data_IF_695046545952
#
_entry.id   IF_695046545952
#
_cell.length_a   1.000
_cell.length_b   1.000
_cell.length_c   1.000
_cell.angle_alpha   90.00
_cell.angle_beta   90.00
_cell.angle_gamma   90.00
#
_symmetry.space_group_name_H-M   'P 1'
#
loop_
_entity.id
_entity.type
_entity.pdbx_description
1 polymer ?
#
# COMPACT_ATOMS: atom_id res chain seq x y z
N UNK A 1 5.79 3.15 2.98
CA UNK A 1 5.49 4.28 3.23
C UNK A 1 4.96 5.25 4.38
N UNK A 2 3.84 4.76 4.59
CA UNK A 2 3.55 5.51 5.49
C UNK A 2 4.12 5.32 6.95
N UNK A 3 4.34 3.57 7.56
CA UNK A 3 4.52 3.23 8.62
C UNK A 3 6.41 4.46 8.61
N UNK A 4 6.85 4.63 7.03
CA UNK A 4 8.52 5.46 7.65
C UNK A 4 8.31 6.75 7.68
N UNK A 5 7.04 6.71 7.20
CA UNK A 5 6.83 8.64 7.60
C UNK A 5 6.58 9.07 8.93
N UNK A 6 5.76 8.22 9.83
CA UNK A 6 5.47 8.20 11.19
C UNK A 6 6.65 7.74 11.91
N UNK A 7 7.58 6.89 11.56
CA UNK A 7 8.60 6.89 12.71
C UNK A 7 9.88 8.26 12.34
N UNK A 8 9.83 8.66 11.17
CA UNK A 8 10.42 9.60 10.53
C UNK A 8 10.99 10.91 11.46
N UNK A 9 8.91 10.86 11.11
CA UNK A 9 8.73 12.25 12.53
C UNK A 9 8.91 11.94 13.53
N UNK A 10 8.67 11.01 14.40
CA UNK A 10 8.36 10.71 15.39
C UNK A 10 10.06 10.39 16.30
N UNK A 11 10.82 9.86 14.93
CA UNK A 11 12.22 10.08 15.43
C UNK A 11 12.86 11.87 15.92
N UNK A 12 12.44 12.93 15.83
CA UNK A 12 12.24 14.25 15.93
C UNK A 12 11.44 14.71 16.65
N UNK A 13 10.33 14.19 17.78
CA UNK A 13 9.62 14.65 18.59
C UNK A 13 10.86 14.77 19.97
N UNK A 14 10.33 15.48 20.53
CA UNK A 14 11.20 16.24 21.79
C UNK A 14 10.70 15.15 22.86
N UNK A 15 9.55 14.20 22.75
CA UNK A 15 9.31 13.30 23.40
C UNK A 15 10.12 11.97 23.75
N UNK A 16 11.13 11.43 24.67
CA UNK A 16 12.20 10.75 25.06
C UNK A 16 11.37 9.50 24.64
N UNK A 17 10.80 8.97 25.15
CA UNK A 17 9.68 7.69 24.66
C UNK A 17 9.81 6.79 23.41
N UNK A 18 8.81 8.45 22.72
CA UNK A 18 8.76 7.79 21.55
C UNK A 18 9.79 8.24 20.18
N UNK A 19 11.05 9.54 21.24
CA UNK A 19 12.38 9.01 20.06
C UNK A 19 13.03 7.73 19.87
N UNK A 20 12.95 7.40 21.35
CA UNK A 20 14.01 6.27 21.50
C UNK A 20 13.72 5.07 20.68
N UNK A 21 11.71 4.93 20.96
CA UNK A 21 11.33 3.79 19.96
C UNK A 21 11.64 3.75 18.48
N UNK A 22 11.30 5.32 18.32
CA UNK A 22 11.71 5.31 16.88
C UNK A 22 13.29 4.67 16.43
N UNK A 23 13.86 5.25 17.11
CA UNK A 23 15.73 4.84 17.03
C UNK A 23 15.89 3.41 16.94
N UNK A 24 15.00 2.69 17.97
CA UNK A 24 15.03 1.09 18.07
C UNK A 24 14.50 0.62 16.80
N UNK A 25 13.44 0.96 16.61
CA UNK A 25 13.12 0.31 15.74
C UNK A 25 13.78 0.54 14.03
N UNK A 26 14.18 1.72 13.86
CA UNK A 26 15.46 2.31 12.40
C UNK A 26 16.61 1.44 12.92
N UNK A 27 17.32 1.08 13.96
CA UNK A 27 18.43 0.35 14.49
C UNK A 27 18.07 -1.10 14.14
N UNK A 28 16.95 -1.65 14.27
CA UNK A 28 16.67 -2.87 14.74
C UNK A 28 16.57 -3.68 12.67
N UNK A 29 15.57 -2.94 12.08
CA UNK A 29 15.47 -3.12 10.70
C UNK A 29 15.91 -2.74 9.71
N UNK A 30 16.72 -1.39 9.67
CA UNK A 30 18.23 -1.61 9.06
C UNK A 30 19.29 -2.32 9.02
N UNK A 31 19.57 -2.63 10.30
CA UNK A 31 21.06 -3.33 10.67
C UNK A 31 20.95 -4.90 10.84
N UNK A 32 19.65 -5.56 10.23
CA UNK A 32 19.37 -7.03 10.25
C UNK A 32 19.19 -7.01 8.81
N UNK A 33 19.12 -8.49 7.85
CA UNK A 33 19.28 -8.51 6.88
C UNK A 33 17.53 -9.33 6.69
N UNK A 34 17.25 -8.73 5.37
CA UNK A 34 16.06 -8.34 5.44
C UNK A 34 15.44 -10.46 5.34
N UNK A 35 16.26 -11.10 4.67
CA UNK A 35 15.73 -12.48 4.36
C UNK A 35 15.89 -13.14 6.02
N UNK A 36 17.05 -12.40 6.66
CA UNK A 36 16.43 -12.41 8.32
C UNK A 36 15.02 -12.86 8.97
N UNK A 37 15.10 -11.09 8.84
CA UNK A 37 13.39 -11.06 8.74
C UNK A 37 12.53 -11.59 8.51
N UNK A 38 12.57 -11.81 7.33
CA UNK A 38 11.33 -12.76 6.33
C UNK A 38 11.41 -14.14 7.43
N UNK A 39 12.36 -14.93 7.63
CA UNK A 39 12.50 -16.17 8.10
C UNK A 39 12.04 -15.99 9.47
N UNK A 40 12.17 -15.25 10.20
CA UNK A 40 11.87 -14.82 11.70
C UNK A 40 10.35 -14.48 12.03
N UNK A 41 9.87 -13.86 10.86
CA UNK A 41 8.56 -13.20 11.16
C UNK A 41 7.40 -14.50 10.44
N UNK A 42 8.29 -15.12 9.48
CA UNK A 42 7.68 -16.27 9.19
C UNK A 42 7.43 -17.54 10.01
N UNK A 43 8.60 -17.93 10.91
CA UNK A 43 8.82 -19.26 11.47
C UNK A 43 8.93 -18.82 13.25
N UNK A 44 8.92 -17.50 13.27
CA UNK A 44 9.03 -17.68 15.17
C UNK A 44 7.57 -16.82 15.68
N UNK A 45 7.15 -16.42 14.07
CA UNK A 45 5.47 -15.89 14.65
C UNK A 45 4.03 -15.70 14.08
N UNK A 46 4.78 -16.69 12.91
CA UNK A 46 3.49 -16.57 12.04
C UNK A 46 3.23 -18.70 12.40
N UNK A 47 4.56 -19.44 12.01
CA UNK A 47 4.09 -20.98 12.45
C UNK A 47 3.80 -21.31 14.03
N UNK A 48 3.88 -20.10 15.15
CA UNK A 48 3.69 -20.47 16.33
C UNK A 48 2.55 -20.29 16.69
N UNK A 49 1.29 -19.58 15.44
CA UNK A 49 -0.30 -19.41 15.45
C UNK A 49 -0.63 -20.70 15.74
N UNK A 50 -1.52 -21.01 16.61
CA UNK A 50 -2.66 -22.34 16.49
C UNK A 50 -2.56 -22.91 14.69
N UNK A 51 -2.36 -24.22 14.88
CA UNK A 51 -2.68 -24.88 13.66
C UNK A 51 -4.37 -24.15 13.28
N UNK A 52 -4.72 -24.43 11.94
CA UNK A 52 -5.40 -24.49 11.13
C UNK A 52 -6.92 -25.17 11.47
N UNK A 53 -6.93 -26.03 12.63
CA UNK A 53 -7.55 -27.06 12.71
C UNK A 53 -8.60 -26.39 14.35
N UNK A 54 -7.59 -25.82 14.54
CA UNK A 54 -8.30 -24.82 16.20
C UNK A 54 -7.36 -23.67 16.05
N UNK A 55 -8.28 -22.65 15.29
CA UNK A 55 -7.72 -20.94 15.06
C UNK A 55 -8.12 -20.39 16.42
N UNK A 56 -7.89 -19.40 16.07
CA UNK A 56 -8.17 -17.66 16.75
C UNK A 56 -9.01 -17.49 16.09
N UNK A 57 -10.39 -17.40 16.78
CA UNK A 57 -11.30 -16.41 16.60
C UNK A 57 -11.64 -15.03 16.70
N UNK A 58 -11.11 -14.35 15.41
CA UNK A 58 -11.29 -12.93 15.43
C UNK A 58 -12.29 -12.60 15.66
N UNK A 59 -12.56 -11.05 15.71
CA UNK A 59 -13.92 -9.96 15.86
C UNK A 59 -14.24 -10.16 14.28
N UNK A 60 -15.46 -10.55 14.01
CA UNK A 60 -16.44 -10.49 12.23
C UNK A 60 -16.00 -12.55 12.14
N UNK A 61 -16.48 -12.56 10.96
CA UNK A 61 -16.35 -14.14 10.39
C UNK A 61 -15.15 -14.42 9.79
N UNK A 62 -13.90 -13.81 10.60
CA UNK A 62 -12.49 -14.35 10.41
C UNK A 62 -12.13 -15.08 11.34
N UNK A 63 -10.40 -15.77 10.83
CA UNK A 63 -10.02 -16.75 11.80
C UNK A 63 -8.72 -16.62 11.41
N UNK A 64 -7.76 -16.65 12.48
CA UNK A 64 -5.89 -16.90 12.49
C UNK A 64 -5.80 -17.63 12.93
N UNK A 65 -4.96 -18.04 12.15
CA UNK A 65 -4.34 -19.89 12.08
C UNK A 65 -2.47 -19.78 11.82
N UNK A 66 -1.52 -21.00 11.77
CA UNK A 66 -0.44 -20.96 11.06
C UNK A 66 -0.85 -20.93 9.34
N UNK A 67 -1.72 -21.08 9.15
CA UNK A 67 -1.98 -20.90 7.65
C UNK A 67 -2.26 -19.53 6.80
N UNK A 68 -2.41 -18.61 7.91
CA UNK A 68 -2.59 -17.48 7.49
C UNK A 68 -4.17 -16.66 8.39
N UNK A 69 -4.51 -15.68 7.56
CA UNK A 69 -5.60 -15.27 7.60
C UNK A 69 -7.31 -15.84 6.82
N UNK A 70 -7.72 -16.25 7.31
CA UNK A 70 -9.26 -16.64 6.90
C UNK A 70 -10.28 -15.46 6.97
N UNK A 71 -10.39 -14.59 5.94
CA UNK A 71 -11.33 -13.73 5.78
C UNK A 71 -12.64 -13.89 4.97
N UNK A 72 -14.02 -13.52 4.96
CA UNK A 72 -14.83 -13.31 4.40
C UNK A 72 -14.73 -13.37 2.35
N UNK A 73 -14.66 -14.10 1.78
CA UNK A 73 -14.70 -13.61 0.51
C UNK A 73 -16.01 -13.04 -0.19
N UNK A 74 -15.83 -11.96 -1.01
CA UNK A 74 -17.15 -11.55 -2.11
C UNK A 74 -16.56 -12.16 -3.44
N UNK A 75 -17.48 -13.12 -3.61
CA UNK A 75 -17.80 -13.73 -5.13
C UNK A 75 -18.48 -13.14 -6.06
N UNK A 76 -18.16 -12.72 -6.94
CA UNK A 76 -18.99 -12.33 -7.74
C UNK A 76 -19.44 -13.22 -8.83
N UNK A 77 -21.06 -12.83 -8.80
CA UNK A 77 -22.38 -13.66 -9.21
C UNK A 77 -22.27 -13.83 -10.93
N UNK A 78 -22.99 -13.63 -11.86
CA UNK A 78 -22.93 -14.10 -12.91
C UNK A 78 -23.72 -12.29 -13.24
N UNK A 79 -24.10 -12.24 -12.72
CA UNK A 79 -24.99 -10.35 -12.46
C UNK A 79 -23.92 -9.56 -12.16
N UNK A 80 -22.26 -10.06 -11.63
CA UNK A 80 -21.96 -8.62 -11.30
C UNK A 80 -21.35 -8.21 -12.66
N UNK A 81 -20.98 -8.44 -14.01
CA UNK A 81 -20.89 -7.91 -14.73
C UNK A 81 -21.73 -6.71 -15.17
N UNK A 82 -22.93 -6.90 -15.47
CA UNK A 82 -23.86 -5.99 -15.70
C UNK A 82 -24.46 -5.28 -14.73
N UNK A 83 -23.79 -5.57 -13.49
CA UNK A 83 -23.56 -3.95 -11.88
C UNK A 83 -22.75 -3.27 -12.66
N UNK A 84 -21.51 -3.85 -13.14
CA UNK A 84 -20.40 -3.29 -13.52
C UNK A 84 -20.71 -2.07 -14.33
N UNK A 85 -21.21 -2.40 -15.69
CA UNK A 85 -21.65 -1.64 -16.62
C UNK A 85 -22.79 -0.66 -16.40
N UNK A 86 -23.76 -1.03 -15.50
CA UNK A 86 -24.86 -0.07 -15.12
C UNK A 86 -24.17 0.94 -14.45
N UNK A 87 -23.47 1.08 -13.47
CA UNK A 87 -22.20 1.50 -12.52
C UNK A 87 -21.95 2.53 -13.35
N UNK A 88 -20.99 2.02 -14.40
CA UNK A 88 -19.83 3.05 -15.31
C UNK A 88 -20.91 4.12 -16.15
N UNK A 89 -21.63 3.26 -16.68
CA UNK A 89 -22.63 3.97 -17.10
C UNK A 89 -23.42 4.87 -16.53
N UNK A 90 -23.97 5.13 -15.16
CA UNK A 90 -24.33 5.86 -14.13
C UNK A 90 -23.10 7.08 -13.59
N UNK A 91 -21.92 6.60 -13.78
CA UNK A 91 -20.68 7.35 -13.58
C UNK A 91 -20.83 8.29 -14.61
N UNK A 92 -20.84 7.84 -16.01
CA UNK A 92 -20.87 8.65 -17.18
C UNK A 92 -21.83 9.75 -17.05
N UNK A 93 -23.30 9.20 -16.82
CA UNK A 93 -24.34 10.24 -16.74
C UNK A 93 -23.96 11.11 -15.53
N UNK A 94 -23.85 10.71 -14.77
CA UNK A 94 -23.90 11.74 -13.74
C UNK A 94 -22.62 12.77 -13.92
N UNK A 95 -21.26 12.31 -14.51
CA UNK A 95 -20.27 13.36 -14.77
C UNK A 95 -21.07 14.23 -16.00
N UNK A 96 -21.83 13.66 -16.72
CA UNK A 96 -22.10 14.55 -17.91
C UNK A 96 -22.68 15.62 -17.43
N UNK A 97 -23.97 15.63 -16.30
CA UNK A 97 -24.68 15.73 -15.66
C UNK A 97 -24.26 17.07 -15.15
N UNK A 98 -22.98 16.68 -14.66
CA UNK A 98 -22.06 17.53 -13.38
C UNK A 98 -21.58 18.86 -14.41
N UNK A 99 -20.61 18.41 -15.86
CA UNK A 99 -20.78 19.06 -16.46
C UNK A 99 -21.63 20.04 -17.13
N UNK A 100 -22.44 19.53 -17.56
CA UNK A 100 -23.67 20.70 -18.11
C UNK A 100 -23.96 21.53 -17.12
N UNK A 101 -24.40 20.91 -16.20
CA UNK A 101 -25.39 21.92 -14.97
C UNK A 101 -24.08 22.87 -14.18
N UNK A 102 -22.67 22.40 -14.68
CA UNK A 102 -21.62 23.48 -13.86
C UNK A 102 -21.45 24.77 -14.89
N UNK A 103 -21.76 24.34 -16.45
CA UNK A 103 -21.48 25.31 -17.27
C UNK A 103 -22.69 26.19 -17.67
N UNK A 104 -23.65 25.69 -17.11
CA UNK A 104 -25.67 26.68 -17.42
C UNK A 104 -25.02 27.41 -15.94
N UNK A 105 -24.31 26.92 -15.10
CA UNK A 105 -24.34 27.94 -13.60
C UNK A 105 -23.53 28.72 -13.78
N UNK A 106 -22.20 28.97 -15.26
CA UNK A 106 -21.30 29.95 -14.94
C UNK A 106 -21.76 30.75 -16.46
N UNK A 107 -23.00 30.23 -17.02
CA UNK A 107 -23.43 31.38 -18.23
C UNK A 107 -24.88 31.92 -17.30
N UNK A 108 -25.89 31.30 -16.38
CA UNK A 108 -26.62 32.28 -16.44
C UNK A 108 -26.46 32.52 -14.76
N UNK A 109 -25.48 32.58 -14.12
CA UNK A 109 -25.71 33.17 -12.87
C UNK A 109 -26.19 32.29 -11.43
N UNK A 110 -27.24 31.53 -12.04
CA UNK A 110 -27.92 31.14 -11.05
C UNK A 110 -27.22 29.67 -10.38
N UNK A 111 -27.44 29.61 -8.62
CA UNK A 111 -27.23 28.68 -7.95
C UNK A 111 -27.54 27.35 -8.57
N UNK A 112 -26.67 26.69 -8.85
CA UNK A 112 -27.17 24.89 -9.78
C UNK A 112 -26.43 23.89 -8.42
N UNK A 113 -27.18 23.32 -7.95
CA UNK A 113 -26.72 21.93 -6.93
C UNK A 113 -25.74 20.91 -8.09
N UNK A 114 -25.19 21.52 -8.43
CA UNK A 114 -24.92 20.80 -9.90
C UNK A 114 -23.48 19.90 -9.22
N UNK A 115 -23.20 19.83 -8.16
CA UNK A 115 -22.25 18.44 -7.88
C UNK A 115 -23.22 17.69 -7.19
N UNK A 116 -23.97 17.63 -6.09
CA UNK A 116 -24.89 17.28 -5.48
C UNK A 116 -25.45 16.53 -6.30
N UNK A 117 -26.39 17.09 -7.26
CA UNK A 117 -26.83 16.06 -8.55
C UNK A 117 -26.40 15.33 -9.01
N UNK A 118 -25.27 15.64 -9.97
CA UNK A 118 -24.16 14.22 -10.48
C UNK A 118 -23.78 13.47 -9.50
N UNK A 119 -23.00 13.71 -8.27
CA UNK A 119 -22.91 12.94 -7.12
C UNK A 119 -24.10 11.68 -6.76
N UNK A 120 -25.40 12.42 -6.90
CA UNK A 120 -26.71 11.93 -6.42
C UNK A 120 -26.77 10.46 -7.25
N UNK A 121 -26.57 10.81 -8.87
CA UNK A 121 -26.89 10.17 -10.05
C UNK A 121 -25.81 8.81 -10.08
N UNK A 122 -24.65 9.48 -9.86
CA UNK A 122 -23.25 8.38 -10.14
C UNK A 122 -23.42 7.38 -8.79
N UNK A 123 -24.20 7.98 -7.42
CA UNK A 123 -23.93 7.10 -6.29
C UNK A 123 -25.59 6.40 -6.49
N UNK A 124 -26.43 6.80 -6.97
CA UNK A 124 -28.36 6.24 -6.79
C UNK A 124 -28.19 5.02 -8.32
N UNK A 125 -27.56 5.09 -9.30
CA UNK A 125 -27.47 4.25 -10.16
C UNK A 125 -27.18 2.71 -9.94
N UNK A 126 -25.41 3.24 -9.03
CA UNK A 126 -25.08 1.95 -8.81
C UNK A 126 -25.25 0.74 -7.13
N UNK A 127 -26.05 2.01 -6.74
CA UNK A 127 -26.62 1.51 -5.35
C UNK A 127 -28.08 0.62 -5.58
N UNK A 128 -28.63 1.36 -6.80
CA UNK A 128 -30.06 0.82 -7.25
C UNK A 128 -30.01 -0.85 -7.72
N UNK A 129 -28.57 -0.77 -9.00
CA UNK A 129 -27.99 -1.69 -9.29
C UNK A 129 -27.59 -2.68 -8.34
N UNK A 130 -27.23 -2.47 -7.43
CA UNK A 130 -26.50 -3.22 -6.35
C UNK A 130 -27.89 -3.67 -5.66
N UNK A 131 -28.79 -3.16 -5.06
CA UNK A 131 -29.86 -3.82 -4.70
C UNK A 131 -30.58 -4.47 -5.73
N UNK A 132 -30.85 -4.31 -6.73
CA UNK A 132 -31.24 -4.74 -7.53
C UNK A 132 -30.74 -6.64 -8.11
N UNK A 133 -29.47 -6.40 -8.55
CA UNK A 133 -28.72 -7.25 -9.08
C UNK A 133 -28.10 -8.16 -8.35
N UNK A 134 -27.95 -8.49 -6.83
CA UNK A 134 -27.22 -8.78 -6.12
C UNK A 134 -25.39 -8.97 -6.34
N UNK A 135 -24.48 -8.08 -7.04
CA UNK A 135 -23.82 -8.92 -7.85
C UNK A 135 -22.59 -9.42 -7.34
N UNK A 136 -22.81 -9.24 -5.56
CA UNK A 136 -21.30 -10.37 -5.03
C UNK A 136 -22.29 -10.57 -3.85
N UNK A 137 -21.75 -12.05 -3.52
CA UNK A 137 -21.87 -12.90 -2.82
C UNK A 137 -21.22 -12.84 -1.87
N UNK A 138 -21.03 -12.90 -0.22
CA UNK A 138 -20.46 -13.10 0.49
C UNK A 138 -20.16 -14.49 0.79
N UNK A 139 -19.23 -15.37 1.00
CA UNK A 139 -18.99 -16.68 1.15
C UNK A 139 -17.77 -16.46 2.39
N UNK A 140 -18.29 -16.99 4.03
CA UNK A 140 -17.65 -16.95 4.99
C UNK A 140 -16.81 -18.20 5.30
N UNK A 141 -16.01 -18.11 5.70
CA UNK A 141 -14.62 -19.23 6.16
C UNK A 141 -14.96 -20.24 6.85
N UNK A 142 -15.22 -21.72 6.56
CA UNK A 142 -15.86 -22.17 7.32
C UNK A 142 -14.55 -23.52 7.70
N UNK A 143 -14.65 -24.24 9.13
CA UNK A 143 -13.81 -24.91 9.52
C UNK A 143 -14.13 -26.51 9.12
N UNK A 144 -13.64 -27.20 8.23
CA UNK A 144 -13.08 -28.49 8.33
C UNK A 144 -12.33 -29.51 9.21
N UNK A 145 -12.23 -30.83 8.33
CA UNK A 145 -11.56 -32.07 9.57
C UNK A 145 -10.19 -31.34 9.45
N UNK A 146 -9.13 -30.92 8.37
CA UNK A 146 -8.17 -30.87 8.34
C UNK A 146 -7.85 -29.35 8.34
N UNK A 147 -8.41 -28.31 8.85
CA UNK A 147 -8.52 -26.78 8.74
C UNK A 147 -9.31 -26.23 7.68
N UNK A 148 -9.00 -24.89 7.12
CA UNK A 148 -10.58 -24.58 6.24
C UNK A 148 -10.48 -25.51 5.33
N UNK A 149 -11.60 -25.37 5.17
CA UNK A 149 -12.47 -25.64 4.19
C UNK A 149 -12.44 -25.05 2.33
N UNK A 150 -11.53 -25.56 1.45
CA UNK A 150 -11.25 -25.34 -0.09
C UNK A 150 -12.34 -24.85 -0.56
N UNK A 151 -12.00 -23.09 -1.58
CA UNK A 151 -13.36 -22.56 -2.00
C UNK A 151 -14.24 -21.91 -0.83
N UNK A 152 -14.07 -22.01 0.51
CA UNK A 152 -14.54 -21.12 1.63
C UNK A 152 -13.98 -20.09 1.88
N UNK A 153 -14.78 -18.91 1.90
CA UNK A 153 -13.69 -17.42 2.11
C UNK A 153 -12.54 -17.67 1.30
N UNK A 154 -11.74 -16.39 2.07
CA UNK A 154 -10.51 -15.71 0.99
C UNK A 154 -9.15 -15.95 2.43
N UNK A 155 -8.37 -17.19 1.64
CA UNK A 155 -7.10 -17.17 2.81
C UNK A 155 -6.13 -16.64 2.58
N UNK A 156 -6.01 -15.52 2.97
CA UNK A 156 -4.58 -14.69 3.09
C UNK A 156 -3.32 -15.61 3.68
N UNK A 157 -2.47 -16.14 3.09
CA UNK A 157 -1.72 -17.39 3.33
C UNK A 157 -0.52 -16.90 4.50
N UNK A 158 -0.19 -16.98 5.58
CA UNK A 158 1.00 -17.34 6.29
C UNK A 158 2.46 -16.41 5.52
N UNK A 159 2.64 -16.96 4.58
CA UNK A 159 4.00 -16.62 3.91
C UNK A 159 3.45 -15.29 2.86
N UNK A 160 2.48 -15.19 2.68
CA UNK A 160 1.93 -13.59 2.03
C UNK A 160 2.47 -12.60 3.13
N UNK A 161 1.62 -13.03 4.25
CA UNK A 161 1.62 -11.85 5.45
C UNK A 161 3.22 -11.81 5.72
N UNK A 162 3.75 -12.46 5.83
CA UNK A 162 5.46 -13.15 6.16
C UNK A 162 6.33 -11.57 5.31
N UNK A 163 5.72 -11.59 4.17
CA UNK A 163 6.40 -10.99 3.10
C UNK A 163 6.29 -9.45 3.15
N UNK A 164 4.86 -9.27 3.37
CA UNK A 164 4.15 -7.76 3.00
C UNK A 164 3.99 -7.23 5.02
N UNK A 165 4.84 -7.92 5.87
CA UNK A 165 5.03 -7.57 7.36
C UNK A 165 6.74 -7.26 7.19
N UNK A 166 7.47 -8.45 6.61
CA UNK A 166 8.87 -8.09 6.44
C UNK A 166 9.06 -6.93 5.94
N UNK A 167 8.73 -6.87 4.79
CA UNK A 167 9.22 -5.64 3.50
C UNK A 167 8.42 -4.22 4.33
N UNK A 168 7.27 -4.35 4.99
CA UNK A 168 6.68 -2.91 5.67
C UNK A 168 7.66 -2.47 6.49
N UNK A 169 8.49 -3.99 7.71
CA UNK A 169 9.09 -3.27 8.43
C UNK A 169 9.99 -2.74 7.91
N UNK A 170 11.13 -3.43 7.22
CA UNK A 170 12.25 -3.44 6.36
C UNK A 170 12.32 -2.02 5.82
N UNK A 171 11.39 -1.37 4.71
CA UNK A 171 10.97 -0.15 3.83
C UNK A 171 11.15 0.66 4.73
N UNK A 172 10.11 0.62 6.12
CA UNK A 172 9.27 1.39 6.64
C UNK A 172 10.95 2.29 7.31
N UNK A 173 11.85 1.41 7.97
CA UNK A 173 13.22 1.73 8.65
C UNK A 173 13.74 2.85 7.69
N UNK A 174 13.99 1.97 6.21
CA UNK A 174 15.31 2.94 5.61
C UNK A 174 14.27 4.58 5.11
N UNK A 175 12.97 4.54 5.01
CA UNK A 175 12.36 5.36 4.60
C UNK A 175 12.05 6.65 5.55
N UNK A 176 12.30 5.76 7.17
CA UNK A 176 12.02 6.80 8.12
C UNK A 176 13.39 7.31 8.11
N UNK A 177 14.18 7.12 8.14
CA UNK A 177 15.99 7.50 7.60
C UNK A 177 15.89 8.87 6.35
N UNK A 178 15.33 8.65 5.56
CA UNK A 178 14.94 9.68 4.53
C UNK A 178 14.46 10.49 5.14
N UNK A 179 13.22 10.27 5.64
CA UNK A 179 12.34 11.41 6.23
C UNK A 179 12.89 12.15 7.30
N UNK A 180 13.80 11.89 7.91
CA UNK A 180 14.31 12.67 9.29
C UNK A 180 15.39 13.04 8.07
N UNK A 181 16.36 12.77 7.50
CA UNK A 181 17.15 13.54 6.86
C UNK A 181 16.66 14.93 5.70
N UNK A 182 15.89 14.68 4.91
CA UNK A 182 15.41 15.59 4.34
C UNK A 182 14.23 16.65 5.28
N UNK A 183 14.06 16.23 6.36
CA UNK A 183 13.78 17.21 7.18
C UNK A 183 14.59 17.93 8.09
N UNK A 184 15.71 17.30 8.00
CA UNK A 184 17.17 17.85 8.69
C UNK A 184 17.45 18.68 7.81
N UNK A 185 17.77 18.67 6.79
CA UNK A 185 18.17 19.23 5.41
C UNK A 185 17.71 20.72 4.90
N UNK A 186 16.68 21.61 5.90
CA UNK A 186 16.43 22.49 5.71
C UNK A 186 16.99 23.00 6.68
N UNK A 187 17.73 23.96 6.55
CA UNK A 187 18.39 25.33 7.49
C UNK A 187 17.59 25.76 8.82
N UNK A 188 18.18 25.61 9.67
CA UNK A 188 17.57 26.52 11.08
C UNK A 188 16.88 27.44 11.03
N UNK A 189 17.55 28.27 10.25
CA UNK A 189 17.20 29.66 10.16
C UNK A 189 15.33 29.80 9.71
N UNK A 190 15.31 28.92 8.72
CA UNK A 190 13.70 28.70 8.32
C UNK A 190 12.59 28.28 9.61
N UNK A 191 13.54 27.63 10.50
CA UNK A 191 12.48 26.86 11.42
C UNK A 191 12.06 28.33 12.49
N UNK A 192 13.29 29.17 12.88
CA UNK A 192 13.63 29.95 14.08
C UNK A 192 12.78 31.19 13.29
N UNK A 193 13.20 32.11 12.10
CA UNK A 193 11.80 32.43 11.40
C UNK A 193 10.70 32.60 11.88
N UNK A 194 10.33 31.56 11.11
CA UNK A 194 8.99 30.97 11.12
C UNK A 194 8.05 30.81 12.75
N UNK A 195 9.33 30.41 13.55
CA UNK A 195 9.12 30.90 14.86
C UNK A 195 8.64 32.15 15.49
N UNK A 196 9.14 33.24 15.43
CA UNK A 196 9.67 34.40 15.06
C UNK A 196 8.31 35.23 14.83
N UNK A 197 7.72 34.48 13.77
CA UNK A 197 6.66 34.87 13.36
C UNK A 197 5.20 34.40 13.99
N UNK A 198 5.54 33.63 15.00
CA UNK A 198 4.37 33.20 15.95
C UNK A 198 3.16 31.68 15.16
N UNK A 199 4.27 31.33 14.12
CA UNK A 199 3.67 29.58 13.22
C UNK A 199 4.38 28.61 14.51
N UNK A 200 2.77 27.73 15.16
CA UNK A 200 2.81 26.70 15.89
C UNK A 200 3.96 25.48 15.65
N UNK A 201 4.66 24.27 16.36
CA UNK A 201 5.42 23.21 15.53
C UNK A 201 4.41 22.87 14.05
N UNK A 202 3.36 22.18 13.90
CA UNK A 202 2.66 21.73 13.13
C UNK A 202 2.68 22.66 12.26
N UNK A 203 2.18 24.10 12.21
CA UNK A 203 2.46 25.07 11.08
C UNK A 203 3.51 24.95 10.34
N UNK A 204 4.57 25.02 10.95
CA UNK A 204 6.08 25.51 10.56
C UNK A 204 6.08 24.07 9.35
N UNK A 205 5.69 22.67 10.17
CA UNK A 205 6.49 21.48 9.65
C UNK A 205 5.65 21.46 8.21
N UNK A 206 4.37 21.56 8.13
CA UNK A 206 3.37 21.45 7.34
C UNK A 206 3.64 22.51 6.26
N UNK A 207 3.63 23.28 6.60
CA UNK A 207 3.71 25.24 5.42
C UNK A 207 5.17 25.34 5.11
N UNK A 208 6.22 24.95 5.45
CA UNK A 208 7.30 25.42 5.70
C UNK A 208 8.42 24.04 5.30
N UNK A 209 8.20 23.06 6.50
CA UNK A 209 9.85 22.25 6.09
C UNK A 209 9.81 21.03 4.96
N UNK A 210 7.95 20.51 5.13
CA UNK A 210 7.66 19.35 4.51
C UNK A 210 8.29 19.44 3.25
N UNK A 211 7.33 20.79 2.24
CA UNK A 211 6.91 21.54 0.88
C UNK A 211 9.02 21.05 0.79
N UNK A 212 9.60 21.60 1.33
CA UNK A 212 11.20 21.99 1.24
C UNK A 212 11.67 20.45 0.85
N UNK A 213 11.83 19.87 2.02
CA UNK A 213 12.29 18.35 2.75
C UNK A 213 11.81 17.34 1.49
N UNK A 214 10.61 17.21 0.68
CA UNK A 214 10.23 16.42 0.14
C UNK A 214 11.02 16.27 -1.30
N UNK A 215 11.80 17.95 -1.84
CA UNK A 215 12.39 17.29 -2.92
C UNK A 215 13.41 16.95 -2.86
N UNK A 216 14.34 16.84 -1.25
CA UNK A 216 15.70 16.24 -0.89
C UNK A 216 15.33 15.18 -1.10
N UNK A 217 13.95 14.18 -0.24
CA UNK A 217 13.42 12.91 0.04
C UNK A 217 13.46 12.07 -1.04
N UNK A 218 12.45 12.77 -2.73
CA UNK A 218 12.47 12.18 -3.31
C UNK A 218 13.63 10.74 -4.09
N UNK A 219 14.49 12.17 -4.28
CA UNK A 219 15.60 11.23 -4.97
C UNK A 219 16.27 9.73 -4.54
N UNK A 220 16.19 9.69 -3.15
CA UNK A 220 16.71 8.56 -2.07
C UNK A 220 15.50 7.67 -2.61
N UNK A 221 14.08 8.27 -2.17
CA UNK A 221 12.67 7.71 -2.55
C UNK A 221 12.93 6.60 -3.72
N UNK A 222 12.99 7.11 -4.34
CA UNK A 222 12.93 5.74 -5.93
C UNK A 222 14.03 4.90 -5.77
N UNK A 223 15.63 4.82 -5.24
CA UNK A 223 16.17 4.04 -4.83
C UNK A 223 15.40 2.52 -4.07
N UNK A 224 14.72 3.51 -2.85
CA UNK A 224 13.92 2.40 -2.09
C UNK A 224 12.73 1.45 -2.85
N UNK A 225 12.33 2.35 -3.64
CA UNK A 225 10.74 1.72 -4.29
C UNK A 225 11.77 0.24 -5.43
N UNK A 226 12.66 1.28 -6.13
CA UNK A 226 13.25 -0.15 -6.85
C UNK A 226 14.13 -1.12 -5.90
N UNK A 227 14.38 -0.67 -4.76
CA UNK A 227 14.86 -2.26 -3.86
C UNK A 227 13.39 -3.05 -3.35
N UNK A 228 12.74 -2.41 -3.02
CA UNK A 228 11.35 -2.90 -2.73
C UNK A 228 10.66 -3.86 -3.91
N UNK A 229 10.64 -3.32 -4.65
CA UNK A 229 10.34 -4.69 -5.96
C UNK A 229 11.03 -5.39 -6.05
N UNK A 230 12.54 -5.17 -5.95
CA UNK A 230 13.84 -6.54 -6.16
C UNK A 230 13.62 -7.35 -4.74
N UNK A 231 13.58 -6.52 -3.68
CA UNK A 231 13.42 -7.56 -2.27
C UNK A 231 12.45 -8.13 -1.97
N UNK A 232 10.80 -8.03 -2.65
CA UNK A 232 10.08 -8.66 -3.14
C UNK A 232 10.26 -10.21 -3.40
N UNK A 233 11.41 -10.21 -4.79
CA UNK A 233 11.81 -11.81 -4.96
C UNK A 233 12.28 -12.85 -3.52
N UNK A 234 12.31 -12.22 -2.54
CA UNK A 234 12.93 -12.78 -1.24
C UNK A 234 11.58 -13.18 -0.64
N UNK A 235 10.81 -13.12 -1.29
CA UNK A 235 9.68 -13.86 -0.83
C UNK A 235 9.65 -15.80 -0.87
N UNK A 236 10.39 -16.09 -2.17
CA UNK A 236 10.41 -17.69 -2.43
C UNK A 236 10.92 -18.27 -1.51
N UNK A 237 11.50 -17.54 -0.32
CA UNK A 237 12.52 -17.85 0.77
C UNK A 237 11.29 -18.35 2.48
N UNK A 238 10.28 -18.20 2.12
CA UNK A 238 9.57 -18.21 2.80
C UNK A 238 8.08 -19.11 2.21
N UNK A 239 8.45 -19.71 0.88
CA UNK A 239 7.22 -20.30 0.28
C UNK A 239 6.82 -19.52 -0.61
N UNK A 240 6.56 -17.94 -0.93
CA UNK A 240 5.70 -17.72 -1.31
C UNK A 240 5.75 -17.83 -3.23
N UNK A 241 4.85 -17.90 -3.30
CA UNK A 241 5.05 -18.35 -4.64
C UNK A 241 4.38 -16.68 -5.74
N UNK A 242 5.20 -15.99 -5.44
CA UNK A 242 6.01 -14.81 -6.28
C UNK A 242 6.85 -15.24 -7.81
N UNK A 243 6.84 -14.06 -8.63
CA UNK A 243 7.33 -14.22 -10.12
C UNK A 243 8.62 -15.55 -9.76
N UNK A 244 9.89 -15.73 -9.29
CA UNK A 244 10.73 -15.61 -8.99
C UNK A 244 10.28 -17.44 -8.56
N UNK A 245 9.75 -17.07 -7.68
CA UNK A 245 9.31 -18.99 -6.89
C UNK A 245 8.36 -19.84 -7.53
N UNK A 246 7.57 -19.01 -8.17
CA UNK A 246 6.85 -19.51 -9.67
C UNK A 246 7.99 -20.30 -10.57
N UNK A 247 8.83 -19.26 -11.24
CA UNK A 247 9.71 -19.95 -12.48
C UNK A 247 10.55 -20.53 -11.57
N UNK A 248 11.23 -20.75 -10.07
CA UNK A 248 11.95 -22.33 -9.30
C UNK A 248 10.82 -23.13 -9.43
N UNK A 249 9.83 -23.11 -9.75
CA UNK A 249 8.97 -24.49 -9.72
C UNK A 249 8.86 -24.68 -10.82
N UNK A 250 9.11 -23.96 -11.94
CA UNK A 250 8.88 -24.68 -13.15
C UNK A 250 10.25 -25.26 -13.62
N UNK A 251 11.28 -24.66 -12.87
CA UNK A 251 12.47 -24.71 -13.40
C UNK A 251 12.74 -26.33 -12.77
N UNK A 252 11.80 -27.13 -12.31
CA UNK A 252 12.19 -28.47 -11.72
C UNK A 252 11.94 -28.99 -12.88
N UNK A 253 10.90 -28.89 -14.15
CA UNK A 253 10.49 -29.40 -15.19
C UNK A 253 10.82 -29.29 -16.52
N UNK A 254 11.41 -28.11 -16.57
CA UNK A 254 11.92 -27.50 -17.73
C UNK A 254 13.22 -26.48 -17.65
N UNK A 255 13.94 -26.57 -18.96
CA UNK A 255 15.00 -25.99 -18.57
C UNK A 255 15.74 -24.21 -17.80
N UNK A 256 16.11 -24.64 -17.22
CA UNK A 256 16.21 -23.19 -16.22
C UNK A 256 16.49 -22.30 -17.08
N UNK A 257 17.27 -22.19 -18.30
CA UNK A 257 18.21 -20.44 -18.38
C UNK A 257 16.97 -19.50 -18.92
N UNK A 258 16.16 -20.52 -20.41
CA UNK A 258 15.05 -19.25 -20.64
C UNK A 258 13.61 -19.27 -19.90
N UNK A 259 13.67 -19.84 -18.80
CA UNK A 259 12.87 -19.28 -17.53
C UNK A 259 13.48 -18.41 -16.94
N UNK A 260 14.92 -17.79 -16.23
CA UNK A 260 15.53 -17.07 -15.81
C UNK A 260 15.40 -16.03 -17.43
N UNK A 261 16.13 -16.06 -18.24
CA UNK A 261 15.75 -15.12 -19.39
C UNK A 261 14.28 -14.02 -19.10
N UNK A 262 12.97 -14.67 -18.99
CA UNK A 262 12.05 -14.44 -18.78
C UNK A 262 11.94 -13.23 -17.48
N UNK A 263 12.35 -14.46 -16.56
CA UNK A 263 12.12 -13.77 -14.96
C UNK A 263 12.91 -12.34 -14.73
N UNK A 264 14.50 -12.08 -15.52
CA UNK A 264 15.03 -11.64 -15.64
C UNK A 264 14.35 -10.12 -16.28
N UNK A 265 13.84 -10.12 -17.13
CA UNK A 265 13.28 -9.52 -18.03
C UNK A 265 11.41 -8.74 -18.05
N UNK A 266 10.96 -9.40 -17.05
CA UNK A 266 10.20 -9.16 -16.01
C UNK A 266 10.27 -8.04 -14.77
N UNK A 267 11.76 -8.59 -13.93
CA UNK A 267 12.05 -7.64 -13.29
C UNK A 267 12.61 -6.77 -13.51
N UNK A 268 13.12 -6.82 -15.13
CA UNK A 268 13.93 -5.41 -15.88
C UNK A 268 12.65 -4.35 -15.79
N UNK A 269 11.65 -4.79 -16.54
CA UNK A 269 10.81 -3.93 -16.86
C UNK A 269 9.76 -2.93 -15.97
N UNK A 270 9.41 -4.05 -14.45
CA UNK A 270 9.24 -3.33 -13.42
C UNK A 270 9.96 -2.50 -12.89
N UNK A 271 11.32 -2.59 -12.54
CA UNK A 271 11.80 -1.89 -12.41
C UNK A 271 12.29 -0.27 -13.42
N UNK A 272 12.01 -0.64 -14.82
CA UNK A 272 11.83 0.58 -15.82
C UNK A 272 10.89 1.65 -15.54
N UNK A 273 9.18 0.51 -15.43
CA UNK A 273 7.89 1.31 -15.31
C UNK A 273 8.40 1.98 -13.82
N UNK A 274 8.83 1.60 -12.54
CA UNK A 274 9.15 2.27 -11.53
C UNK A 274 9.75 3.53 -11.76
N UNK A 275 10.96 3.35 -12.58
CA UNK A 275 12.48 4.58 -12.45
C UNK A 275 11.56 5.84 -13.67
N UNK A 276 10.72 5.29 -14.69
CA UNK A 276 9.92 6.06 -15.29
C UNK A 276 8.86 6.77 -14.43
N UNK A 277 8.19 6.41 -13.93
CA UNK A 277 7.07 6.94 -12.61
C UNK A 277 7.66 7.95 -11.66
N UNK A 278 8.86 7.39 -11.26
CA UNK A 278 9.79 8.25 -9.95
C UNK A 278 10.49 9.09 -10.59
N UNK A 279 10.80 9.29 -12.17
CA UNK A 279 11.68 10.33 -12.87
C UNK A 279 10.15 11.15 -13.02
N UNK A 280 9.39 10.83 -13.54
CA UNK A 280 8.07 12.28 -13.80
C UNK A 280 8.05 12.88 -12.24
N UNK A 281 8.06 11.76 -11.07
CA UNK A 281 7.90 12.59 -10.26
C UNK A 281 8.73 13.36 -9.74
N UNK A 282 9.99 13.11 -9.75
CA UNK A 282 11.44 13.77 -9.21
C UNK A 282 11.25 15.26 -10.17
N UNK A 283 11.36 15.34 -11.78
CA UNK A 283 10.63 16.47 -12.27
C UNK A 283 9.95 17.64 -11.95
N UNK A 284 8.94 16.99 -11.44
CA UNK A 284 7.75 18.22 -10.69
C UNK A 284 8.44 18.62 -9.55
N UNK A 285 9.22 18.45 -8.83
CA UNK A 285 10.08 18.71 -7.49
C UNK A 285 11.09 19.16 -7.84
N UNK A 286 12.15 18.81 -8.85
CA UNK A 286 13.30 19.09 -8.58
C UNK A 286 13.77 20.83 -8.59
N UNK A 287 14.72 21.37 -8.11
CA UNK A 287 15.15 23.03 -7.43
C UNK A 287 15.69 23.71 -9.51
N UNK A 288 14.85 24.03 -10.06
CA UNK A 288 15.47 24.95 -10.74
C UNK A 288 16.58 25.55 -10.02
N UNK A 289 17.31 25.81 -10.61
CA UNK A 289 18.54 26.36 -10.36
C UNK A 289 18.77 26.58 -11.41
N UNK A 290 18.83 28.28 -11.14
CA UNK A 290 18.95 29.53 -12.44
C UNK A 290 20.47 29.51 -13.03
#
# INVERSE_FOLDING_TARGET
>A
TLLGLFVGIARLSTNLLVRTLAIAYIEVFQNTPLLLQLFFIFTSVLLTLPRATEPIILPGPSYLSSSGLATPNLIATQTAGLWLLLTMIGIGTGITLWQRLRKIRLETGRTTYAAEIGLTVMISVGVIAWIVLQPFTVDFPELGRFGYVRNKGAIISASFVAIVLGLVLYTGAFIAEIVRSGIQSVPIGQWEAARSQGFSYGQILRLIVIPQALRVMIPPLTNQYLNLAKNSSLGAAVGFAEVFGVARTMAQSVSVVPIMVIVMGIYLSLSLITSAVMNVLNTRFQIKTR
#
